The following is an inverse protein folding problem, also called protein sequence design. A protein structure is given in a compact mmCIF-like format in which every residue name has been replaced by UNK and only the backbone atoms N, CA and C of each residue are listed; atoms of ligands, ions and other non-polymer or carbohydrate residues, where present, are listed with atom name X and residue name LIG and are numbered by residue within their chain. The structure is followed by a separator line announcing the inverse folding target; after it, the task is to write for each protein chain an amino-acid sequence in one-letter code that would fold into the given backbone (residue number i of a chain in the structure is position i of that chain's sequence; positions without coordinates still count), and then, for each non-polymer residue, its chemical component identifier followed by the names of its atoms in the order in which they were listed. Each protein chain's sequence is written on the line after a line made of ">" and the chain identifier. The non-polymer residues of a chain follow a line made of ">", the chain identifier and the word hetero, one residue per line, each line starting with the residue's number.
data_IF_178146084468
#
_entry.id   IF_178146084468
#
_cell.length_a   1.000
_cell.length_b   1.000
_cell.length_c   1.000
_cell.angle_alpha   90.00
_cell.angle_beta   90.00
_cell.angle_gamma   90.00
#
_symmetry.space_group_name_H-M   'P 1'
#
loop_
_entity.id
_entity.type
_entity.pdbx_description
1 polymer ?
#
# COMPACT_ATOMS: atom_id res chain seq x y z
N UNK A 1 16.06 -2.09 -13.33
CA UNK A 1 15.86 -1.03 -12.74
C UNK A 1 17.03 -0.30 -11.78
N UNK A 2 17.75 0.79 -11.32
CA UNK A 2 18.66 1.11 -10.84
C UNK A 2 18.02 1.41 -9.33
N UNK A 3 18.42 1.28 -8.06
CA UNK A 3 17.77 0.95 -6.82
C UNK A 3 17.09 2.74 -7.03
N UNK A 4 15.86 2.95 -6.19
CA UNK A 4 15.27 4.00 -5.99
C UNK A 4 16.04 5.18 -4.55
N UNK A 5 16.39 6.18 -5.23
CA UNK A 5 16.57 6.59 -4.11
C UNK A 5 16.26 6.91 -2.46
N UNK A 6 17.15 7.14 -1.35
CA UNK A 6 16.67 6.84 0.33
C UNK A 6 16.40 7.80 0.06
N UNK A 7 14.75 8.29 1.22
CA UNK A 7 14.07 9.31 1.53
C UNK A 7 15.12 10.69 1.77
N UNK A 8 15.77 10.20 2.64
CA UNK A 8 17.26 11.35 3.29
C UNK A 8 17.84 12.11 1.77
N UNK A 9 18.03 11.16 0.63
CA UNK A 9 18.58 11.86 -0.47
C UNK A 9 17.47 12.98 -1.08
N UNK A 10 16.48 12.62 -1.13
CA UNK A 10 15.07 13.37 -1.31
C UNK A 10 14.68 14.65 -0.60
N UNK A 11 15.01 14.29 0.80
CA UNK A 11 15.11 15.51 1.66
C UNK A 11 16.21 16.62 1.55
N UNK A 12 17.62 15.94 1.63
CA UNK A 12 18.76 16.91 0.98
C UNK A 12 18.48 17.95 -0.07
N UNK A 13 18.02 16.78 -1.54
CA UNK A 13 18.51 17.78 -2.44
C UNK A 13 17.20 18.25 -2.97
N UNK A 14 16.38 18.79 -1.99
CA UNK A 14 14.85 19.57 -2.02
C UNK A 14 14.05 19.18 -2.76
N UNK A 15 14.45 17.87 -3.86
CA UNK A 15 12.84 17.48 -4.13
C UNK A 15 12.58 16.70 -3.37
N UNK A 16 11.50 16.91 -2.87
CA UNK A 16 10.87 15.93 -1.72
C UNK A 16 9.01 15.36 -2.27
N UNK A 17 8.70 15.87 -3.59
CA UNK A 17 7.53 15.04 -3.94
C UNK A 17 7.73 14.20 -5.17
N UNK A 18 7.43 13.16 -5.40
CA UNK A 18 7.44 12.30 -6.67
C UNK A 18 5.49 11.86 -6.80
N UNK A 19 5.47 12.27 -8.02
CA UNK A 19 3.74 11.96 -8.67
C UNK A 19 3.33 11.19 -8.93
N UNK A 20 2.54 10.16 -8.74
CA UNK A 20 2.45 8.99 -9.55
C UNK A 20 0.51 8.94 -9.74
N UNK A 21 0.26 8.55 -11.00
CA UNK A 21 -0.65 8.58 -11.74
C UNK A 21 -0.82 6.78 -11.69
N UNK A 22 -2.02 6.94 -11.68
CA UNK A 22 -2.82 5.49 -11.43
C UNK A 22 -3.63 4.68 -12.92
N UNK A 23 -3.70 5.97 -13.77
CA UNK A 23 -4.58 5.56 -14.83
C UNK A 23 -3.68 6.51 -16.26
N UNK A 24 -3.60 6.55 -16.89
CA UNK A 24 -3.52 7.52 -18.19
C UNK A 24 -2.57 8.54 -18.22
N UNK A 25 -1.21 8.31 -17.53
CA UNK A 25 0.09 8.97 -17.41
C UNK A 25 0.26 9.02 -18.57
N UNK A 26 0.48 10.81 -19.25
CA UNK A 26 1.33 10.48 -20.44
C UNK A 26 2.89 11.18 -19.78
N UNK A 27 3.88 10.42 -20.13
CA UNK A 27 5.23 10.65 -19.34
C UNK A 27 5.61 11.80 -20.58
N UNK A 28 5.94 11.43 -21.55
CA UNK A 28 6.67 12.09 -23.15
C UNK A 28 5.84 14.00 -22.66
N UNK A 29 4.88 13.61 -22.30
CA UNK A 29 4.28 15.28 -22.38
C UNK A 29 4.73 15.57 -21.27
N UNK A 30 4.53 14.67 -19.99
CA UNK A 30 4.61 15.43 -18.01
C UNK A 30 5.23 14.40 -17.51
N UNK A 31 6.86 14.35 -18.06
CA UNK A 31 7.74 13.85 -17.42
C UNK A 31 7.53 13.95 -15.83
N UNK A 32 7.04 14.62 -15.01
CA UNK A 32 6.69 14.99 -13.77
C UNK A 32 5.64 13.83 -13.23
N UNK A 33 4.78 13.76 -13.55
CA UNK A 33 3.93 12.68 -13.49
C UNK A 33 4.19 11.43 -14.23
N UNK A 34 4.29 10.35 -13.25
CA UNK A 34 4.94 8.76 -13.44
C UNK A 34 4.02 8.02 -13.60
N UNK A 35 3.75 6.87 -14.57
CA UNK A 35 2.98 5.98 -14.61
C UNK A 35 2.94 5.39 -13.12
N UNK A 36 2.34 4.89 -12.35
CA UNK A 36 2.06 4.51 -11.05
C UNK A 36 2.51 2.93 -11.41
N UNK A 37 1.82 1.87 -12.54
CA UNK A 37 1.86 0.31 -12.84
C UNK A 37 3.27 0.22 -13.76
N UNK A 38 4.29 1.50 -14.10
CA UNK A 38 5.43 0.98 -14.18
C UNK A 38 6.27 1.01 -13.13
N UNK A 39 6.21 1.40 -12.13
CA UNK A 39 7.12 1.45 -10.84
C UNK A 39 6.43 0.71 -9.61
N UNK A 40 4.70 0.66 -9.82
CA UNK A 40 4.86 -0.37 -8.63
C UNK A 40 3.59 -0.87 -8.65
N UNK A 41 3.88 -2.60 -7.91
CA UNK A 41 2.97 -3.34 -7.99
C UNK A 41 2.06 -2.91 -6.77
N UNK A 42 0.67 -3.55 -7.19
CA UNK A 42 -0.07 -3.53 -5.82
C UNK A 42 -1.07 -4.59 -5.73
N UNK A 43 -1.22 -5.00 -4.29
CA UNK A 43 -2.52 -6.16 -4.09
C UNK A 43 -3.46 -5.76 -4.69
N UNK A 44 -4.93 -7.41 -4.50
CA UNK A 44 -6.43 -6.53 -4.32
C UNK A 44 -6.84 -5.89 -3.83
N UNK A 45 -7.60 -4.93 -4.43
CA UNK A 45 -8.34 -3.97 -3.21
C UNK A 45 -9.86 -4.58 -3.03
N UNK A 46 -10.39 -3.61 -2.15
CA UNK A 46 -12.07 -3.95 -2.47
C UNK A 46 -12.75 -5.33 -1.47
N UNK A 47 -11.46 -5.77 -0.44
CA UNK A 47 -11.95 -6.76 0.08
C UNK A 47 -12.80 -6.81 1.37
N UNK A 48 -13.64 -8.10 1.22
CA UNK A 48 -14.38 -8.39 2.61
C UNK A 48 -14.26 -8.81 3.55
N UNK A 49 -13.13 -9.95 3.04
CA UNK A 49 -12.58 -10.85 4.19
C UNK A 49 -11.51 -9.98 5.20
N UNK A 50 -12.47 -9.86 6.19
CA UNK A 50 -11.43 -8.90 7.29
C UNK A 50 -10.26 -9.70 7.87
N UNK A 51 -9.45 -11.10 7.55
CA UNK A 51 -8.27 -11.63 7.64
C UNK A 51 -7.20 -11.50 6.28
N UNK A 52 -7.77 -10.27 5.50
CA UNK A 52 -6.34 -10.15 4.80
C UNK A 52 -5.76 -11.19 4.08
N UNK A 53 -6.74 -12.43 3.42
CA UNK A 53 -5.99 -13.56 3.52
C UNK A 53 -4.60 -14.24 2.65
N UNK A 54 -4.51 -12.92 2.16
CA UNK A 54 -3.33 -13.02 0.66
C UNK A 54 -2.74 -11.20 0.27
N UNK A 55 -1.60 -11.64 -0.19
CA UNK A 55 -0.59 -10.59 -0.76
C UNK A 55 -0.41 -10.91 -2.07
N UNK A 56 -1.38 -11.34 -3.27
CA UNK A 56 -0.54 -11.40 -4.11
C UNK A 56 -0.64 -10.50 -5.37
N UNK A 57 0.01 -10.61 -6.05
CA UNK A 57 0.42 -9.20 -6.91
C UNK A 57 -1.22 -9.00 -7.79
N UNK A 58 -1.93 -8.03 -7.89
CA UNK A 58 -3.30 -7.78 -8.79
C UNK A 58 -2.87 -6.81 -9.70
N UNK A 59 -1.88 -5.59 -9.75
CA UNK A 59 -1.79 -4.55 -10.70
C UNK A 59 -0.56 -4.21 -10.59
N UNK A 60 -0.31 -4.01 -12.15
CA UNK A 60 -0.52 -4.25 -12.89
C UNK A 60 -0.76 -6.15 -13.50
N UNK A 61 -1.55 -6.20 -14.62
CA UNK A 61 -1.38 -7.83 -14.42
C UNK A 61 -0.04 -8.46 -15.21
N UNK A 62 0.25 -9.45 -14.55
CA UNK A 62 1.84 -10.23 -15.09
C UNK A 62 2.29 -9.53 -14.45
N UNK A 63 2.27 -8.73 -13.39
CA UNK A 63 4.08 -8.12 -13.38
C UNK A 63 4.51 -8.72 -11.85
N UNK A 64 6.07 -8.50 -12.15
CA UNK A 64 6.79 -9.13 -11.18
C UNK A 64 7.04 -8.40 -10.14
N UNK A 65 7.26 -9.01 -8.62
CA UNK A 65 7.57 -7.88 -8.22
C UNK A 65 9.25 -7.33 -7.53
N UNK A 66 9.74 -7.98 -8.30
CA UNK A 66 11.28 -7.64 -8.47
C UNK A 66 11.50 -6.65 -9.83
N UNK A 67 12.53 -5.27 -9.10
CA UNK A 67 12.92 -4.17 -9.55
C UNK A 67 11.21 -2.57 -9.53
N UNK A 68 10.40 -3.15 -8.59
CA UNK A 68 9.35 -2.34 -8.67
C UNK A 68 9.02 -1.78 -6.60
N UNK A 69 8.17 -0.60 -6.74
CA UNK A 69 7.83 -0.22 -5.35
C UNK A 69 6.31 -0.82 -5.01
N UNK A 70 6.10 -1.16 -3.79
CA UNK A 70 4.35 -1.48 -3.94
C UNK A 70 3.74 -1.01 -2.76
N UNK A 71 2.83 -1.10 -3.32
CA UNK A 71 1.47 -0.96 -2.61
C UNK A 71 0.36 -1.54 -1.87
N UNK A 72 0.58 -2.36 -0.49
CA UNK A 72 -0.48 -3.10 0.30
C UNK A 72 -1.62 -2.52 0.25
N UNK A 73 -3.01 -2.63 -0.12
CA UNK A 73 -4.26 -2.73 -0.11
C UNK A 73 -5.12 -2.98 0.91
N UNK A 74 -4.42 -2.76 2.18
CA UNK A 74 -5.37 -2.63 3.69
C UNK A 74 -6.69 -1.98 3.72
N UNK A 75 -7.65 -2.06 2.78
CA UNK A 75 -8.62 -1.29 2.98
C UNK A 75 -9.97 -2.68 3.52
N UNK A 76 -10.81 -2.83 4.14
CA UNK A 76 -11.89 -3.58 4.64
C UNK A 76 -12.82 -2.94 3.69
N UNK A 77 -14.07 -3.52 3.54
CA UNK A 77 -15.34 -2.76 3.00
C UNK A 77 -16.15 -4.42 3.34
N UNK A 78 -17.51 -3.70 3.65
CA UNK A 78 -18.55 -4.23 3.79
C UNK A 78 -19.75 -4.28 2.52
N UNK A 79 -20.32 -5.83 2.73
CA UNK A 79 -21.41 -5.18 1.14
C UNK A 79 -22.71 -5.30 1.71
N UNK A 80 -23.20 -3.92 1.17
CA UNK A 80 -24.74 -3.82 1.60
C UNK A 80 -25.12 -4.01 0.04
N UNK A 81 -26.19 -4.89 0.38
CA UNK A 81 -27.07 -5.19 -1.30
C UNK A 81 -26.49 -5.03 -2.14
N UNK A 82 -25.26 -5.24 -3.10
CA UNK A 82 -24.40 -5.20 -3.72
C UNK A 82 -23.46 -3.74 -4.21
N UNK A 83 -23.48 -3.11 -3.20
CA UNK A 83 -23.01 -1.70 -2.81
C UNK A 83 -21.55 -1.81 -1.61
N UNK A 84 -20.59 -2.02 -2.40
CA UNK A 84 -19.18 -2.22 -1.62
C UNK A 84 -18.85 -0.72 -1.03
N UNK A 85 -18.84 -0.16 0.46
CA UNK A 85 -18.67 0.80 0.74
C UNK A 85 -17.20 0.39 2.14
N UNK A 86 -16.25 1.03 2.64
CA UNK A 86 -15.69 0.91 3.50
C UNK A 86 -16.10 0.91 4.76
N UNK A 87 -15.61 -0.21 5.73
CA UNK A 87 -16.05 -0.75 6.93
C UNK A 87 -15.62 0.29 8.51
N UNK A 88 -16.23 1.68 8.41
CA UNK A 88 -15.87 2.09 9.23
C UNK A 88 -15.97 1.75 11.09
N UNK A 89 -17.04 1.04 11.28
CA UNK A 89 -17.11 0.20 12.30
C UNK A 89 -16.03 -0.60 12.74
N UNK A 90 -15.28 -1.46 11.96
CA UNK A 90 -14.19 -2.39 12.33
C UNK A 90 -12.78 -1.35 11.94
N UNK A 91 -12.89 -0.26 11.53
CA UNK A 91 -11.80 0.71 11.60
C UNK A 91 -11.25 0.44 12.39
N UNK A 92 -11.13 0.73 13.90
CA UNK A 92 -10.00 0.35 14.28
C UNK A 92 -9.40 -0.49 14.56
N UNK A 93 -10.06 -1.47 14.46
CA UNK A 93 -9.32 -2.99 14.01
C UNK A 93 -8.80 -3.37 13.46
N UNK A 94 -8.92 -3.01 12.28
CA UNK A 94 -8.96 -3.02 10.79
C UNK A 94 -6.88 -2.50 10.77
N UNK A 95 -7.10 -0.74 11.27
CA UNK A 95 -5.82 0.05 11.38
C UNK A 95 -5.00 -0.64 12.79
N UNK A 96 -5.28 -1.19 13.43
CA UNK A 96 -4.48 -1.81 14.27
C UNK A 96 -2.95 -1.87 14.02
N UNK A 97 -2.57 -2.49 15.21
CA UNK A 97 -0.50 -2.03 14.78
C UNK A 97 -0.21 -3.48 15.20
N UNK A 98 -1.03 -4.72 15.42
CA UNK A 98 -0.61 -6.09 15.52
C UNK A 98 -2.47 -6.47 15.96
N UNK A 99 -2.09 -8.00 16.04
CA UNK A 99 -3.45 -8.83 15.72
C UNK A 99 -3.93 -9.50 14.26
N UNK A 100 -5.13 -10.28 14.83
CA UNK A 100 -5.72 -10.65 12.89
C UNK A 100 -6.07 -9.66 12.28
N UNK A 101 -5.93 -9.61 10.89
CA UNK A 101 -6.61 -8.73 10.42
C UNK A 101 -6.28 -6.83 10.57
N UNK A 102 -5.31 -6.80 11.32
CA UNK A 102 -4.41 -5.88 10.93
C UNK A 102 -3.49 -5.19 10.19
N UNK A 103 -3.12 -4.07 10.45
CA UNK A 103 -2.40 -3.52 9.55
C UNK A 103 -0.35 -4.03 9.51
N UNK A 104 -0.34 -4.88 10.85
CA UNK A 104 1.07 -5.43 11.31
C UNK A 104 0.55 -6.91 10.69
N UNK A 105 -0.48 -7.70 10.70
CA UNK A 105 -0.33 -8.77 10.05
C UNK A 105 -0.69 -8.96 8.60
N UNK A 106 -1.32 -8.10 8.35
CA UNK A 106 -1.22 -7.94 6.59
C UNK A 106 0.14 -7.49 5.84
N UNK A 107 0.59 -6.94 6.34
CA UNK A 107 2.37 -6.54 6.18
C UNK A 107 3.11 -7.21 6.39
N UNK A 108 3.13 -8.55 7.37
CA UNK A 108 3.87 -9.58 7.92
C UNK A 108 3.47 -10.49 6.81
N UNK A 109 2.65 -10.98 6.65
CA UNK A 109 2.02 -11.75 5.18
C UNK A 109 2.93 -11.19 3.94
N UNK A 110 2.70 -10.30 3.52
CA UNK A 110 3.28 -9.67 2.39
C UNK A 110 4.83 -9.85 2.57
N UNK A 111 5.42 -9.56 3.24
CA UNK A 111 7.10 -9.56 4.07
C UNK A 111 7.39 -10.88 3.73
N UNK A 112 6.64 -12.06 4.53
CA UNK A 112 7.24 -13.26 3.87
C UNK A 112 7.06 -13.68 2.55
N UNK A 113 6.05 -12.90 1.81
CA UNK A 113 6.11 -13.85 0.62
C UNK A 113 7.18 -12.36 -0.17
N UNK A 114 7.57 -11.67 -0.10
CA UNK A 114 8.54 -10.58 -1.08
C UNK A 114 9.86 -10.74 -0.34
N UNK A 115 9.93 -10.65 0.98
CA UNK A 115 11.10 -10.60 1.75
C UNK A 115 11.58 -8.83 2.08
N UNK A 116 10.68 -8.75 1.97
CA UNK A 116 10.61 -6.85 2.19
C UNK A 116 9.32 -6.31 2.60
N UNK A 117 8.89 -5.38 3.26
CA UNK A 117 7.88 -4.53 3.61
C UNK A 117 7.91 -3.42 2.77
N UNK A 118 6.46 -3.39 2.56
CA UNK A 118 5.78 -2.31 1.52
C UNK A 118 6.57 -1.07 1.93
N UNK A 119 6.58 -0.53 0.49
CA UNK A 119 6.71 0.94 0.45
C UNK A 119 5.47 1.72 1.06
N UNK A 120 3.96 1.68 0.74
CA UNK A 120 2.99 2.13 0.81
C UNK A 120 1.87 1.13 1.60
N UNK A 121 1.04 1.53 2.21
CA UNK A 121 0.01 0.99 3.23
C UNK A 121 -1.25 1.99 2.65
N UNK A 122 -2.37 1.50 1.87
CA UNK A 122 -3.67 2.21 1.79
C UNK A 122 -4.06 2.01 2.57
N UNK A 123 -4.79 2.36 3.28
CA UNK A 123 -6.00 2.27 4.41
C UNK A 123 -7.13 3.45 4.39
N UNK A 124 -8.57 2.70 5.24
CA UNK A 124 -9.50 3.79 5.21
C UNK A 124 -9.60 4.66 6.66
N UNK A 125 -10.11 5.94 6.88
CA UNK A 125 -9.80 6.20 8.34
C UNK A 125 -8.60 6.06 8.98
N UNK A 126 -7.78 6.99 8.59
CA UNK A 126 -6.52 7.19 8.90
C UNK A 126 -6.34 7.72 10.41
N UNK A 127 -7.40 8.41 10.87
CA UNK A 127 -7.82 9.07 12.47
C UNK A 127 -8.12 7.13 13.11
N UNK A 128 -8.64 6.17 13.02
CA UNK A 128 -9.32 5.41 13.52
C UNK A 128 -8.04 3.71 13.30
N UNK A 129 -8.06 3.82 14.54
CA UNK A 129 -6.78 2.21 15.03
C UNK A 129 -5.24 3.24 15.64
N UNK A 130 -4.64 2.60 15.05
CA UNK A 130 -3.05 2.66 15.35
C UNK A 130 -2.23 2.47 14.49
N UNK A 131 -2.51 3.57 13.35
CA UNK A 131 -1.87 3.89 12.14
C UNK A 131 -0.70 4.27 12.19
N UNK A 132 -0.50 5.26 12.95
CA UNK A 132 1.06 5.36 13.24
C UNK A 132 1.88 4.78 13.85
N UNK A 133 1.48 3.94 14.55
CA UNK A 133 2.00 2.72 15.66
C UNK A 133 2.65 1.43 14.43
N UNK A 134 1.66 0.96 13.83
CA UNK A 134 1.58 0.14 12.62
C UNK A 134 2.93 0.85 11.59
N UNK A 135 2.87 2.45 11.20
CA UNK A 135 4.04 2.72 10.37
C UNK A 135 5.54 2.83 11.43
N UNK A 136 5.83 3.27 12.86
CA UNK A 136 6.85 2.94 13.55
C UNK A 136 7.51 1.79 13.39
N UNK A 137 6.36 0.63 14.02
CA UNK A 137 7.13 -0.89 13.75
C UNK A 137 7.67 -1.40 12.81
N UNK A 138 7.03 -0.79 11.54
CA UNK A 138 7.44 -1.21 10.00
C UNK A 138 8.78 -0.15 9.56
N UNK A 139 8.87 0.84 10.56
CA UNK A 139 10.18 1.34 10.10
C UNK A 139 11.35 1.38 11.29
N UNK A 140 10.92 0.36 12.40
CA UNK A 140 11.63 0.51 12.99
C UNK A 140 11.87 1.07 14.45
N UNK A 141 10.98 1.64 14.85
CA UNK A 141 10.68 2.45 15.75
C UNK A 141 9.93 1.71 16.96
#
# INVERSE_FOLDING_TARGET
>A
MDSWPMLGNLISSGKRLIVFLDYKADMPKFPYILDQFAYFFETPFSTTDPKFPQCKIDRPPNAKADGRLYLVNHTLNVDIFGVIVPDRIRAPKTNAATGEGSIGAHVDLCNSIYDRKPNVVLLDFINQGEVFKAQNQMNGF
#
